data_IF_645890216172
#
_entry.id   IF_645890216172
#
_cell.length_a   1.000
_cell.length_b   1.000
_cell.length_c   1.000
_cell.angle_alpha   90.00
_cell.angle_beta   90.00
_cell.angle_gamma   90.00
#
_symmetry.space_group_name_H-M   'P 1'
#
loop_
_entity.id
_entity.type
_entity.pdbx_description
1 polymer ?
#
# COMPACT_ATOMS: atom_id res chain seq x y z
N UNK A 1 -1.18 26.06 21.94
CA UNK A 1 0.42 25.53 21.49
C UNK A 1 0.17 24.14 21.07
N UNK A 2 0.66 24.34 19.16
CA UNK A 2 0.47 23.83 18.34
C UNK A 2 0.69 21.93 18.95
N UNK A 3 -0.44 20.93 18.40
CA UNK A 3 0.12 19.68 18.07
C UNK A 3 1.17 19.91 17.27
N UNK A 4 2.22 19.89 17.09
CA UNK A 4 3.79 19.15 16.45
C UNK A 4 3.19 17.81 16.18
N UNK A 5 2.79 18.17 14.57
CA UNK A 5 2.85 17.00 13.38
C UNK A 5 4.13 15.74 13.47
N UNK A 6 4.35 14.89 14.68
CA UNK A 6 5.41 14.27 14.62
C UNK A 6 5.75 13.79 13.30
N UNK A 7 6.92 14.36 12.73
CA UNK A 7 7.20 13.59 11.32
C UNK A 7 7.51 12.16 11.49
N UNK A 8 6.46 11.52 10.79
CA UNK A 8 6.84 10.14 11.01
C UNK A 8 7.87 9.52 10.58
N UNK A 9 8.26 8.30 10.91
CA UNK A 9 9.61 8.47 11.17
C UNK A 9 9.36 6.73 9.18
N UNK A 10 10.69 7.02 8.17
CA UNK A 10 10.40 6.26 7.46
C UNK A 10 9.74 4.62 8.34
N UNK A 11 10.39 4.19 9.14
CA UNK A 11 9.77 3.09 9.95
C UNK A 11 8.20 2.86 10.01
N UNK A 12 7.67 3.86 10.41
CA UNK A 12 6.19 4.02 10.84
C UNK A 12 5.48 4.44 9.11
N UNK A 13 5.94 4.83 8.52
CA UNK A 13 5.13 4.70 7.10
C UNK A 13 4.98 3.43 6.55
N UNK A 14 6.41 2.52 6.41
CA UNK A 14 6.81 1.30 5.97
C UNK A 14 5.49 0.35 6.84
N UNK A 15 5.28 0.52 8.11
CA UNK A 15 4.48 -0.59 8.78
C UNK A 15 3.27 -0.28 8.43
N UNK A 16 2.62 1.08 8.38
CA UNK A 16 1.27 1.80 7.58
C UNK A 16 0.90 1.30 6.66
N UNK A 17 2.12 0.93 5.36
CA UNK A 17 1.49 0.68 3.89
C UNK A 17 1.25 -1.13 4.16
N UNK A 18 2.58 -1.84 5.26
CA UNK A 18 2.42 -3.12 5.44
C UNK A 18 0.85 -3.65 5.97
N UNK A 19 0.42 -2.88 6.82
CA UNK A 19 -0.83 -3.08 7.30
C UNK A 19 -1.97 -2.52 6.66
N UNK A 20 -1.89 -1.59 5.99
CA UNK A 20 -2.57 -1.57 4.59
C UNK A 20 -2.79 -2.87 3.62
N UNK A 21 -1.79 -3.25 3.15
CA UNK A 21 -1.70 -4.53 2.42
C UNK A 21 -2.36 -5.54 2.69
N UNK A 22 -2.13 -6.20 4.11
CA UNK A 22 -2.34 -7.08 4.66
C UNK A 22 -4.37 -6.77 5.06
N UNK A 23 -4.47 -5.73 5.16
CA UNK A 23 -6.11 -5.09 4.93
C UNK A 23 -6.43 -5.50 3.71
N UNK A 24 -5.88 -5.65 2.70
CA UNK A 24 -6.54 -6.08 1.00
C UNK A 24 -6.69 -7.60 1.14
N UNK A 25 -5.57 -8.17 1.52
CA UNK A 25 -5.39 -9.21 1.18
C UNK A 25 -6.34 -9.97 2.78
N UNK A 26 -6.45 -9.77 3.83
CA UNK A 26 -8.08 -9.73 4.84
C UNK A 26 -9.39 -9.86 4.01
N UNK A 27 -9.88 -8.99 3.42
CA UNK A 27 -10.78 -8.36 2.39
C UNK A 27 -11.55 -9.00 1.56
N UNK A 28 -10.45 -9.94 0.43
CA UNK A 28 -10.10 -10.60 -0.52
C UNK A 28 -9.53 -11.76 -0.54
N UNK A 29 -10.30 -13.08 -0.91
CA UNK A 29 -9.17 -14.28 -0.80
C UNK A 29 -8.12 -13.87 -1.72
N UNK A 30 -6.80 -13.11 -1.33
CA UNK A 30 -5.69 -13.11 -2.52
C UNK A 30 -4.65 -13.07 -1.05
N UNK A 31 -3.50 -13.61 -1.80
CA UNK A 31 -2.16 -13.30 -1.01
C UNK A 31 -1.37 -12.52 -2.13
N UNK A 32 -0.84 -11.38 -1.82
CA UNK A 32 0.52 -10.62 -2.33
C UNK A 32 1.57 -11.11 -2.27
N UNK A 33 2.28 -11.64 -3.27
CA UNK A 33 3.88 -12.43 -2.61
C UNK A 33 4.82 -11.17 -2.96
N UNK A 34 4.41 -10.13 -3.41
CA UNK A 34 5.52 -9.08 -3.60
C UNK A 34 5.39 -8.05 -2.57
N UNK A 35 5.12 -7.95 -1.40
CA UNK A 35 4.69 -7.09 -0.34
C UNK A 35 5.79 -6.11 -0.22
N UNK A 36 6.71 -7.12 -0.03
CA UNK A 36 8.58 -5.97 0.64
C UNK A 36 8.84 -5.09 -0.92
N UNK A 37 8.64 -5.65 -2.10
CA UNK A 37 8.37 -4.85 -3.13
C UNK A 37 7.56 -3.56 -3.50
N UNK A 38 6.35 -3.77 -3.37
CA UNK A 38 5.33 -3.09 -3.10
C UNK A 38 5.30 -1.77 -1.93
N UNK A 39 5.93 -2.49 -1.00
CA UNK A 39 6.26 -1.58 0.22
C UNK A 39 7.05 -0.57 0.12
N UNK A 40 8.31 -1.07 -0.37
CA UNK A 40 9.58 -0.36 -0.63
C UNK A 40 9.22 0.74 -1.93
N UNK A 41 8.41 0.26 -2.99
CA UNK A 41 8.34 1.17 -4.04
C UNK A 41 7.18 2.63 -3.16
N UNK A 42 5.98 1.89 -2.96
CA UNK A 42 5.67 2.87 -2.39
C UNK A 42 6.22 4.02 -1.12
N UNK A 43 6.88 3.55 -0.07
CA UNK A 43 7.75 4.56 0.62
C UNK A 43 8.93 5.51 -0.15
N UNK A 44 9.09 4.41 -1.22
CA UNK A 44 10.50 5.76 -1.99
C UNK A 44 8.95 6.91 -3.03
N UNK A 45 7.95 7.00 -3.05
CA UNK A 45 7.41 7.75 -3.40
C UNK A 45 6.75 8.86 -2.82
N UNK A 46 5.92 8.50 -1.45
CA UNK A 46 5.43 9.21 -0.54
C UNK A 46 6.70 8.85 1.12
N UNK A 47 6.19 10.44 1.44
CA UNK A 47 6.53 10.81 3.04
C UNK A 47 5.40 11.23 3.84
N UNK A 48 4.25 10.78 3.25
CA UNK A 48 2.64 11.55 4.18
C UNK A 48 2.37 10.56 4.02
N UNK A 49 0.89 10.58 5.28
CA UNK A 49 0.02 9.49 5.51
C UNK A 49 -0.83 9.30 4.53
N UNK A 50 -1.41 10.33 3.95
CA UNK A 50 -2.68 10.67 3.05
C UNK A 50 -2.22 10.11 2.49
N UNK A 51 -1.02 10.28 1.12
CA UNK A 51 -0.74 9.56 0.08
C UNK A 51 -0.49 8.17 0.55
N UNK A 52 0.03 8.05 1.31
CA UNK A 52 -0.18 6.20 1.74
C UNK A 52 -1.96 5.62 1.47
N UNK A 53 -2.65 6.34 2.27
CA UNK A 53 -3.88 6.09 2.11
C UNK A 53 -4.48 5.98 0.55
N UNK A 54 -4.26 6.96 0.06
CA UNK A 54 -4.74 7.14 -1.62
C UNK A 54 -4.19 5.99 -2.22
N UNK A 55 -2.86 5.81 -2.11
CA UNK A 55 -2.01 4.97 -3.09
C UNK A 55 -2.94 3.19 -2.73
N UNK A 56 -2.83 3.05 -1.49
CA UNK A 56 -3.47 1.58 -0.39
C UNK A 56 -4.69 1.56 -1.40
N UNK A 57 -5.45 2.19 -1.41
CA UNK A 57 -7.06 2.75 -1.88
C UNK A 57 -6.81 2.46 -3.41
N UNK A 58 -6.07 2.92 -3.94
CA UNK A 58 -6.65 2.50 -5.35
C UNK A 58 -5.42 1.29 -5.51
N UNK A 59 -4.67 0.95 -4.65
CA UNK A 59 -4.54 -1.03 -4.71
C UNK A 59 -5.62 -1.57 -4.52
N UNK A 60 -6.50 -1.04 -3.12
CA UNK A 60 -7.46 -2.07 -3.35
C UNK A 60 -8.54 -2.06 -4.52
N UNK A 61 -8.96 -0.97 -4.92
CA UNK A 61 -10.02 -0.60 -6.16
C UNK A 61 -9.27 -1.72 -7.46
N UNK A 62 -8.22 -1.76 -7.36
CA UNK A 62 -7.74 -2.40 -8.62
C UNK A 62 -8.00 -4.02 -8.29
N UNK A 63 -7.28 -4.50 -6.93
CA UNK A 63 -7.87 -5.33 -6.59
C UNK A 63 -9.23 -6.16 -7.04
N UNK A 64 -9.98 -5.14 -6.31
CA UNK A 64 -11.59 -5.18 -6.16
C UNK A 64 -12.11 -5.45 -7.68
N UNK A 65 -11.65 -4.22 -8.41
CA UNK A 65 -12.52 -4.66 -10.00
C UNK A 65 -11.71 -5.84 -11.24
N UNK A 66 -10.68 -6.43 -10.63
CA UNK A 66 -10.10 -7.17 -10.93
C UNK A 66 -10.64 -8.84 -10.91
N UNK A 67 -11.19 -8.40 -9.60
CA UNK A 67 -12.15 -10.15 -9.17
C UNK A 67 -10.61 -11.25 -8.92
N UNK A 68 -9.27 -10.31 -7.94
CA UNK A 68 -8.50 -10.94 -8.03
C UNK A 68 -7.94 -12.49 -6.85
N UNK A 69 -8.22 -13.46 -7.18
CA UNK A 69 -8.00 -14.88 -5.83
C UNK A 69 -6.65 -15.06 -5.81
N UNK A 70 -6.08 -15.72 -4.59
CA UNK A 70 -4.92 -16.76 -4.75
C UNK A 70 -3.83 -15.87 -4.48
N UNK A 71 -2.85 -16.48 -4.87
CA UNK A 71 -1.52 -15.77 -4.95
C UNK A 71 -1.30 -15.02 -6.36
N UNK A 72 -0.64 -13.35 -6.10
CA UNK A 72 -1.11 -12.38 -6.52
C UNK A 72 0.54 -11.83 -6.96
N UNK A 73 0.84 -11.10 -7.92
CA UNK A 73 1.77 -10.58 -7.89
C UNK A 73 1.26 -9.11 -8.24
N UNK A 74 1.61 -7.88 -7.67
CA UNK A 74 1.07 -6.68 -7.93
C UNK A 74 1.98 -6.50 -9.15
N UNK A 75 1.45 -6.17 -9.97
CA UNK A 75 2.49 -5.69 -11.64
C UNK A 75 3.04 -4.49 -11.62
N UNK A 76 3.96 -4.43 -11.81
CA UNK A 76 5.14 -3.31 -11.69
C UNK A 76 4.01 -2.11 -12.90
N UNK A 77 3.83 -2.61 -13.81
CA UNK A 77 2.71 -1.47 -14.40
C UNK A 77 1.65 -0.75 -13.68
N UNK A 78 0.99 -1.54 -12.37
CA UNK A 78 -0.09 -1.32 -11.96
C UNK A 78 0.41 -0.47 -10.78
N UNK A 79 1.65 -0.71 -10.25
CA UNK A 79 2.45 0.34 -9.37
C UNK A 79 2.90 1.53 -10.18
N UNK A 80 3.21 2.00 -11.06
CA UNK A 80 3.57 3.04 -11.93
C UNK A 80 2.14 3.67 -12.34
N UNK A 81 1.01 3.43 -12.50
CA UNK A 81 0.10 4.17 -12.77
C UNK A 81 -0.90 4.40 -10.97
N UNK A 82 -0.35 3.98 -10.42
CA UNK A 82 -0.64 4.51 -9.12
C UNK A 82 0.52 5.47 -7.89
N UNK A 83 1.20 5.20 -8.32
CA UNK A 83 2.56 5.95 -7.59
C UNK A 83 3.49 7.03 -8.54
#
# INVERSE_FOLDING_TARGET
>A
MTYAEKERSPGDLLAGIESHLQMIEARYPLTITNKDQVAGRTLGKTHDQRCILSITLSLNHWAAVNGITGDVVIPEKVLDLIL
#
